data_IF_116886063588
#
_entry.id   IF_116886063588
#
_cell.length_a   1.000
_cell.length_b   1.000
_cell.length_c   1.000
_cell.angle_alpha   90.00
_cell.angle_beta   90.00
_cell.angle_gamma   90.00
#
_symmetry.space_group_name_H-M   'P 1'
#
loop_
_entity.id
_entity.type
_entity.pdbx_description
1 polymer ?
#
# COMPACT_ATOMS: atom_id res chain seq x y z
N UNK A 1 -6.88 -0.25 14.33
CA UNK A 1 -7.30 0.77 13.51
C UNK A 1 -8.72 1.22 13.36
N UNK A 2 -9.50 0.09 12.90
CA UNK A 2 -11.02 0.54 12.74
C UNK A 2 -11.95 0.52 13.67
N UNK A 3 -11.56 -0.17 14.62
CA UNK A 3 -12.26 0.38 16.36
C UNK A 3 -12.15 1.48 16.61
N UNK A 4 -10.67 2.35 16.37
CA UNK A 4 -10.56 3.56 16.78
C UNK A 4 -11.36 4.46 15.85
N UNK A 5 -11.15 4.24 14.38
CA UNK A 5 -11.92 5.52 13.63
C UNK A 5 -13.68 5.17 13.76
N UNK A 6 -14.37 4.14 14.28
CA UNK A 6 -15.88 3.89 14.76
C UNK A 6 -15.25 4.69 15.89
N UNK A 7 -15.28 4.96 16.95
CA UNK A 7 -15.75 5.77 18.20
C UNK A 7 -15.31 7.29 17.50
N UNK A 8 -14.21 7.69 16.62
CA UNK A 8 -14.10 8.83 16.37
C UNK A 8 -15.68 9.25 14.98
N UNK A 9 -15.76 8.77 14.10
CA UNK A 9 -16.48 8.53 13.64
C UNK A 9 -18.07 8.14 13.53
N UNK A 10 -18.06 7.90 14.82
CA UNK A 10 -19.88 7.24 15.50
C UNK A 10 -20.67 8.56 15.51
N UNK A 11 -20.37 9.45 15.39
CA UNK A 11 -20.94 10.50 15.31
C UNK A 11 -21.43 11.38 13.86
N UNK A 12 -20.94 10.80 12.68
CA UNK A 12 -20.88 10.75 11.50
C UNK A 12 -21.74 9.58 10.99
N UNK A 13 -22.54 8.14 12.11
CA UNK A 13 -22.55 7.35 11.68
C UNK A 13 -21.93 5.97 10.86
N UNK A 14 -20.76 6.31 11.49
CA UNK A 14 -19.48 4.76 11.57
C UNK A 14 -20.13 4.02 12.44
N UNK A 15 -20.25 2.66 12.59
CA UNK A 15 -21.11 1.50 13.23
C UNK A 15 -19.63 0.83 14.05
N UNK A 16 -19.46 0.91 15.57
CA UNK A 16 -18.35 0.03 15.97
C UNK A 16 -19.17 -1.04 16.06
N UNK A 17 -17.75 -1.82 15.83
CA UNK A 17 -17.86 -3.60 16.13
C UNK A 17 -16.86 -4.37 17.04
N UNK A 18 -16.97 -5.04 18.11
CA UNK A 18 -15.96 -5.97 18.53
C UNK A 18 -15.64 -5.26 20.02
N UNK A 19 -14.89 -6.15 20.75
CA UNK A 19 -14.65 -5.72 22.30
C UNK A 19 -13.49 -4.65 22.18
N UNK A 20 -12.97 -4.74 21.00
CA UNK A 20 -11.50 -3.30 20.76
C UNK A 20 -12.90 -2.08 20.97
N UNK A 21 -13.63 -1.61 19.85
CA UNK A 21 -14.47 -0.45 20.09
C UNK A 21 -14.98 -0.16 21.44
N UNK A 22 -15.82 -1.17 22.42
CA UNK A 22 -16.40 -1.22 23.62
C UNK A 22 -15.16 -1.00 24.54
N UNK A 23 -13.61 -0.88 24.10
CA UNK A 23 -12.55 -0.94 24.87
C UNK A 23 -12.53 0.46 24.91
N UNK A 24 -12.19 1.29 23.84
CA UNK A 24 -12.18 2.56 23.44
C UNK A 24 -13.04 3.46 23.82
N UNK A 25 -14.86 3.08 23.92
CA UNK A 25 -15.70 3.64 24.40
C UNK A 25 -15.88 4.01 25.85
N UNK A 26 -15.11 2.89 26.37
CA UNK A 26 -15.11 2.67 27.79
C UNK A 26 -13.97 3.76 28.57
N UNK A 27 -13.08 4.16 27.74
CA UNK A 27 -11.85 4.70 28.03
C UNK A 27 -10.41 3.87 28.15
N UNK A 28 -10.86 2.73 28.45
CA UNK A 28 -9.30 1.81 28.51
C UNK A 28 -8.25 1.52 27.53
N UNK A 29 -8.69 2.39 26.10
CA UNK A 29 -7.55 2.79 25.30
C UNK A 29 -8.02 4.04 24.71
N UNK A 30 -7.23 4.85 24.59
CA UNK A 30 -7.53 6.63 23.79
C UNK A 30 -6.24 6.59 22.98
N UNK A 31 -4.99 5.39 22.88
CA UNK A 31 -4.23 5.69 21.63
C UNK A 31 -4.50 5.07 20.57
N UNK A 32 -3.92 5.34 19.77
CA UNK A 32 -3.86 4.22 18.59
C UNK A 32 -2.21 3.17 18.45
N UNK A 33 -1.72 3.33 18.98
CA UNK A 33 -0.72 2.44 19.85
C UNK A 33 -1.07 1.05 20.44
N UNK A 34 -2.46 1.53 20.52
CA UNK A 34 -3.13 0.10 21.31
C UNK A 34 -3.31 -0.89 20.35
N UNK A 35 -3.78 -0.85 19.41
CA UNK A 35 -3.98 -1.43 17.92
C UNK A 35 -2.78 -1.50 16.89
N UNK A 36 -1.62 -0.64 17.31
CA UNK A 36 -0.09 -0.36 16.18
C UNK A 36 0.54 -1.99 16.23
N UNK A 37 0.63 -2.46 14.75
CA UNK A 37 1.37 -3.49 14.86
C UNK A 37 2.31 -3.39 13.69
N UNK A 38 3.85 -3.41 14.23
CA UNK A 38 4.86 -3.65 12.84
C UNK A 38 4.41 -4.70 12.05
N UNK A 39 4.72 -4.83 10.55
CA UNK A 39 4.55 -6.08 9.93
C UNK A 39 5.16 -5.99 8.83
N UNK A 40 5.65 -7.00 8.28
CA UNK A 40 6.50 -7.35 6.71
C UNK A 40 5.77 -6.13 5.81
N UNK A 41 6.75 -5.33 4.84
CA UNK A 41 5.92 -4.85 4.11
C UNK A 41 5.87 -5.72 2.74
N UNK A 42 5.75 -6.58 2.66
CA UNK A 42 5.40 -7.65 1.62
C UNK A 42 4.01 -8.61 2.42
N UNK A 43 3.31 -8.76 0.93
CA UNK A 43 2.66 -9.94 1.49
C UNK A 43 3.34 -11.29 1.72
N UNK A 44 2.87 -11.75 3.34
CA UNK A 44 1.61 -11.86 3.82
C UNK A 44 1.52 -11.12 4.43
N UNK A 45 2.12 -10.15 4.71
CA UNK A 45 1.82 -8.57 5.64
C UNK A 45 2.19 -9.45 7.51
N UNK A 46 3.04 -10.64 7.68
CA UNK A 46 3.24 -10.99 8.78
C UNK A 46 3.38 -10.12 9.83
N UNK A 47 2.39 -10.07 11.33
CA UNK A 47 2.67 -9.26 12.27
C UNK A 47 4.30 -9.40 13.20
N UNK A 48 4.78 -8.54 13.32
CA UNK A 48 6.28 -8.52 13.68
C UNK A 48 6.31 -8.52 15.09
N UNK A 49 5.42 -7.37 15.54
CA UNK A 49 4.60 -7.55 17.21
C UNK A 49 3.32 -7.77 17.87
N UNK A 50 3.33 -7.95 18.72
CA UNK A 50 1.99 -7.86 19.48
C UNK A 50 1.21 -6.28 20.07
N UNK A 51 0.18 -6.32 19.41
CA UNK A 51 -0.52 -4.84 19.87
C UNK A 51 -1.32 -5.27 21.05
N UNK A 52 -0.96 -4.02 22.07
CA UNK A 52 -1.55 -3.94 23.62
C UNK A 52 -2.86 -4.72 24.07
N UNK A 53 -3.92 -4.42 22.82
CA UNK A 53 -5.31 -4.86 23.14
C UNK A 53 -4.98 -6.24 22.96
N UNK A 54 -4.70 -7.17 22.19
CA UNK A 54 -4.03 -8.62 22.08
C UNK A 54 -3.17 -9.09 24.01
N UNK A 55 -2.42 -8.09 23.88
CA UNK A 55 -2.00 -8.56 25.50
C UNK A 55 -3.18 -8.23 26.78
N UNK A 56 -3.84 -6.89 26.31
CA UNK A 56 -5.00 -6.97 27.47
C UNK A 56 -6.14 -8.33 27.36
N UNK A 57 -6.28 -8.93 26.40
CA UNK A 57 -7.46 -10.03 26.08
C UNK A 57 -6.35 -11.45 27.04
N UNK A 58 -4.91 -11.36 26.40
CA UNK A 58 -4.40 -12.30 27.05
C UNK A 58 -4.22 -12.43 28.86
N UNK A 59 -4.01 -11.21 29.23
CA UNK A 59 -3.71 -10.56 30.74
C UNK A 59 -5.55 -10.77 31.18
N UNK A 60 -6.69 -11.12 30.82
CA UNK A 60 -7.59 -11.47 31.26
C UNK A 60 -7.77 -12.67 31.20
N UNK A 61 -7.80 -13.36 30.15
CA UNK A 61 -7.66 -14.54 29.82
C UNK A 61 -6.95 -15.57 30.97
N UNK A 62 -5.68 -14.78 31.57
CA UNK A 62 -5.16 -15.56 32.49
C UNK A 62 -5.49 -15.09 33.53
N UNK A 63 -6.17 -14.19 33.89
CA UNK A 63 -6.79 -13.72 35.00
C UNK A 63 -8.15 -14.72 35.38
N UNK A 64 -8.93 -14.87 34.35
CA UNK A 64 -9.62 -16.20 34.28
C UNK A 64 -9.46 -17.26 34.82
N UNK A 65 -8.11 -17.96 34.30
CA UNK A 65 -7.85 -19.07 34.41
C UNK A 65 -6.53 -18.96 35.74
N UNK A 66 -6.79 -18.05 36.15
CA UNK A 66 -6.02 -17.61 38.21
C UNK A 66 -4.32 -17.81 37.97
N UNK A 67 -4.10 -17.32 36.74
CA UNK A 67 -2.50 -17.27 36.77
C UNK A 67 -1.91 -16.19 36.98
N UNK A 68 -3.23 -14.68 36.64
CA UNK A 68 -2.60 -13.66 37.32
C UNK A 68 -3.87 -12.85 37.61
N UNK A 69 -3.66 -11.90 38.91
CA UNK A 69 -4.35 -11.79 39.67
C UNK A 69 -5.27 -10.47 39.20
N UNK A 70 -6.57 -10.12 39.08
CA UNK A 70 -7.09 -9.28 38.74
C UNK A 70 -5.98 -7.26 39.00
N UNK A 71 -5.96 -7.30 40.20
CA UNK A 71 -5.01 -6.04 40.77
C UNK A 71 -3.67 -6.10 40.17
N UNK A 72 -3.39 -6.82 39.61
CA UNK A 72 -2.18 -6.88 38.56
C UNK A 72 -1.88 -6.49 37.41
N UNK A 73 -3.39 -6.75 36.90
CA UNK A 73 -3.43 -6.39 35.16
C UNK A 73 -2.99 -4.80 34.75
N UNK A 74 -3.39 -4.23 35.86
CA UNK A 74 -2.77 -2.37 35.71
C UNK A 74 -1.93 -2.14 35.51
N UNK A 75 -0.22 -3.00 36.13
CA UNK A 75 0.59 -2.71 36.30
C UNK A 75 1.48 -3.28 35.42
N UNK A 76 0.85 -4.49 35.23
CA UNK A 76 1.64 -5.16 33.66
C UNK A 76 0.83 -4.75 32.53
N UNK A 77 -0.03 -4.31 32.28
CA UNK A 77 -0.55 -3.45 30.54
C UNK A 77 0.31 -2.13 31.18
N UNK A 78 0.98 -1.54 31.72
CA UNK A 78 1.81 -0.13 31.80
C UNK A 78 3.19 -0.39 31.57
N UNK A 79 3.39 -1.40 32.32
CA UNK A 79 5.10 -1.74 31.61
C UNK A 79 5.02 -2.29 30.01
N UNK A 80 3.85 -3.27 29.60
CA UNK A 80 4.00 -3.56 27.91
C UNK A 80 3.54 -2.20 27.09
N UNK A 81 2.60 -1.23 27.65
CA UNK A 81 2.24 0.13 26.82
C UNK A 81 3.73 0.61 26.51
N UNK A 82 4.86 0.68 27.94
CA UNK A 82 6.20 1.53 28.22
C UNK A 82 6.89 1.09 26.63
N UNK A 83 6.82 -0.20 26.25
CA UNK A 83 7.50 -0.78 25.24
C UNK A 83 6.76 0.03 23.83
N UNK A 84 8.19 0.57 22.90
CA UNK A 84 7.36 1.30 21.89
C UNK A 84 6.75 0.00 20.73
N UNK A 85 6.06 0.26 20.15
CA UNK A 85 5.15 -0.62 19.61
C UNK A 85 5.87 -1.60 18.71
N UNK A 86 6.49 -1.42 17.94
CA UNK A 86 7.27 -2.21 16.63
C UNK A 86 8.10 -3.07 17.24
N UNK A 87 9.07 -2.73 18.38
CA UNK A 87 9.67 -3.62 19.33
C UNK A 87 9.33 -4.50 20.40
N UNK A 88 7.59 -4.88 20.58
CA UNK A 88 6.70 -5.34 21.31
C UNK A 88 6.64 -6.95 20.83
N UNK A 89 7.58 -7.52 20.51
CA UNK A 89 7.77 -9.28 19.80
C UNK A 89 7.45 -9.48 21.27
N UNK A 90 7.03 -10.88 20.82
CA UNK A 90 6.57 -11.85 22.03
C UNK A 90 7.90 -12.34 23.00
N UNK A 91 9.10 -12.57 22.57
CA UNK A 91 10.11 -12.24 23.06
C UNK A 91 9.69 -10.89 24.11
N UNK A 92 10.30 -9.66 23.86
CA UNK A 92 9.91 -8.97 24.43
C UNK A 92 9.12 -8.76 25.90
N UNK A 93 7.73 -9.28 25.51
CA UNK A 93 6.88 -9.40 25.96
C UNK A 93 6.80 -10.32 27.55
N UNK A 94 7.38 -11.35 27.27
CA UNK A 94 7.95 -12.43 28.05
C UNK A 94 9.12 -12.12 28.66
N UNK A 95 9.95 -11.34 28.29
CA UNK A 95 11.08 -10.30 29.17
C UNK A 95 10.34 -9.17 29.99
N UNK A 96 9.81 -8.46 29.50
CA UNK A 96 9.28 -7.22 29.91
C UNK A 96 7.88 -8.10 31.04
N UNK A 97 7.31 -9.45 31.22
CA UNK A 97 6.72 -9.76 32.54
C UNK A 97 7.00 -10.52 33.11
N UNK A 98 8.56 -11.25 33.07
CA UNK A 98 9.10 -11.16 34.14
C UNK A 98 9.94 -10.19 35.36
N UNK A 99 10.29 -9.46 34.38
CA UNK A 99 10.89 -8.02 35.40
C UNK A 99 9.68 -7.66 36.04
N UNK A 100 8.74 -7.52 35.98
CA UNK A 100 7.34 -7.22 36.94
C UNK A 100 6.94 -8.01 37.53
N UNK A 101 7.65 -8.44 37.71
CA UNK A 101 7.18 -9.93 38.62
C UNK A 101 5.98 -10.83 38.41
N UNK A 102 5.66 -10.92 37.16
CA UNK A 102 4.79 -11.99 36.51
C UNK A 102 4.95 -13.24 35.89
N UNK A 103 5.94 -13.69 36.32
CA UNK A 103 6.81 -15.13 36.04
C UNK A 103 5.73 -16.19 35.32
N UNK A 104 4.83 -16.57 36.44
CA UNK A 104 3.56 -17.32 36.10
C UNK A 104 2.92 -17.00 34.54
N UNK A 105 2.61 -15.70 34.61
CA UNK A 105 1.88 -15.60 33.59
C UNK A 105 2.67 -14.94 32.24
N UNK A 106 4.03 -14.59 32.14
CA UNK A 106 5.41 -15.21 31.11
C UNK A 106 5.23 -16.17 30.50
N UNK A 107 5.36 -17.53 31.79
CA UNK A 107 5.02 -19.04 31.35
C UNK A 107 3.98 -18.98 30.25
N UNK A 108 2.80 -18.85 30.78
CA UNK A 108 1.24 -19.28 30.78
C UNK A 108 1.33 -18.69 29.06
N UNK A 109 1.74 -17.02 28.95
CA UNK A 109 1.48 -16.71 27.29
C UNK A 109 2.28 -17.00 26.68
N UNK A 110 3.98 -17.24 26.99
CA UNK A 110 4.89 -17.87 25.78
C UNK A 110 4.20 -19.28 25.43
N UNK A 111 3.69 -20.37 26.47
CA UNK A 111 2.91 -21.74 26.01
C UNK A 111 1.71 -21.43 24.79
N UNK A 112 1.14 -20.29 25.74
CA UNK A 112 -0.18 -20.35 24.55
C UNK A 112 -0.21 -19.94 23.46
N UNK A 113 1.05 -19.37 23.13
CA UNK A 113 0.97 -18.70 22.29
C UNK A 113 2.59 -19.18 21.01
N UNK A 114 2.86 -20.33 21.82
CA UNK A 114 3.54 -21.31 21.00
C UNK A 114 2.99 -22.14 20.79
N UNK A 115 1.69 -22.75 21.33
CA UNK A 115 0.82 -23.83 20.68
C UNK A 115 -0.72 -23.06 19.32
N UNK A 116 -0.65 -21.86 19.80
CA UNK A 116 -1.49 -20.71 18.60
C UNK A 116 -0.95 -19.75 18.79
N UNK A 117 -0.02 -19.27 17.63
CA UNK A 117 -0.07 -18.02 17.40
C UNK A 117 -0.93 -17.17 17.13
N UNK A 118 -2.14 -17.73 17.23
CA UNK A 118 -3.72 -16.68 17.31
C UNK A 118 -3.87 -16.37 18.37
N UNK A 119 -3.71 -16.77 19.19
CA UNK A 119 -4.25 -16.66 21.04
C UNK A 119 -4.29 -15.66 21.23
N UNK A 120 -5.08 -14.83 21.96
CA UNK A 120 -5.84 -13.84 21.98
C UNK A 120 -5.61 -13.17 21.31
N UNK A 121 -5.56 -13.19 19.63
CA UNK A 121 -5.99 -12.08 18.89
C UNK A 121 -6.76 -11.78 18.81
N UNK A 122 -7.07 -10.82 19.71
CA UNK A 122 -8.78 -9.77 19.56
C UNK A 122 -9.09 -9.01 18.34
N UNK A 123 -8.01 -8.64 17.91
CA UNK A 123 -8.30 -7.75 16.49
C UNK A 123 -8.74 -8.85 15.20
N UNK A 124 -8.25 -10.08 15.48
CA UNK A 124 -8.83 -11.15 14.09
C UNK A 124 -10.30 -11.12 14.85
N UNK A 125 -10.48 -11.63 16.43
CA UNK A 125 -11.81 -11.59 16.48
C UNK A 125 -12.81 -10.75 16.52
N UNK A 126 -12.22 -9.17 16.62
CA UNK A 126 -13.28 -8.19 16.33
C UNK A 126 -13.07 -8.20 14.87
N UNK A 127 -12.18 -8.39 14.02
CA UNK A 127 -12.92 -8.20 12.54
C UNK A 127 -13.61 -9.56 12.05
N UNK A 128 -13.73 -10.63 12.44
CA UNK A 128 -14.61 -11.86 12.25
C UNK A 128 -16.04 -11.40 12.38
N UNK A 129 -16.51 -10.68 13.89
CA UNK A 129 -17.32 -9.49 14.36
C UNK A 129 -17.81 -8.59 13.54
N UNK A 130 -17.05 -8.01 12.74
CA UNK A 130 -17.51 -7.07 11.73
C UNK A 130 -17.20 -7.20 10.30
N UNK A 131 -17.14 -8.56 9.88
CA UNK A 131 -17.28 -9.22 8.33
C UNK A 131 -18.90 -9.55 8.75
N UNK A 132 -19.34 -10.44 9.93
CA UNK A 132 -20.83 -11.12 9.97
C UNK A 132 -21.50 -10.09 10.35
N UNK A 133 -21.29 -9.03 11.44
CA UNK A 133 -22.04 -7.53 10.81
C UNK A 133 -22.56 -7.12 9.55
N UNK A 134 -21.17 -6.96 8.99
CA UNK A 134 -21.68 -6.30 7.64
C UNK A 134 -22.42 -7.65 6.71
N UNK A 135 -22.57 -8.79 6.94
CA UNK A 135 -23.14 -9.94 6.42
C UNK A 135 -24.22 -9.51 6.76
N UNK A 136 -24.69 -9.37 8.00
CA UNK A 136 -26.27 -9.31 8.20
C UNK A 136 -27.09 -7.92 7.72
N UNK A 137 -26.01 -6.88 7.80
CA UNK A 137 -26.61 -5.81 7.02
C UNK A 137 -26.92 -5.76 5.26
N UNK A 138 -26.31 -6.44 4.80
CA UNK A 138 -26.14 -6.65 3.42
C UNK A 138 -27.75 -7.99 3.20
N UNK A 139 -27.62 -8.77 4.10
CA UNK A 139 -28.37 -9.43 3.77
C UNK A 139 -29.92 -9.02 4.17
N UNK A 140 -30.28 -8.24 5.29
CA UNK A 140 -31.28 -7.43 5.09
C UNK A 140 -31.44 -6.50 4.20
N UNK A 141 -30.78 -6.61 3.48
CA UNK A 141 -30.98 -5.54 1.82
C UNK A 141 -30.54 -4.45 2.42
N UNK A 142 -29.57 -3.79 2.90
CA UNK A 142 -29.20 -2.40 2.86
C UNK A 142 -28.81 -2.01 1.66
N UNK A 143 -28.75 -1.11 1.20
CA UNK A 143 -28.42 -0.27 -0.27
C UNK A 143 -27.48 0.70 0.88
N UNK A 144 -26.22 0.95 0.51
CA UNK A 144 -25.25 2.17 0.80
C UNK A 144 -25.87 3.24 0.33
N UNK A 145 -26.36 4.16 0.42
CA UNK A 145 -26.43 5.59 -0.05
C UNK A 145 -25.60 6.62 0.74
N UNK A 146 -24.83 7.10 -0.17
CA UNK A 146 -23.69 8.31 0.20
C UNK A 146 -24.61 9.85 0.12
N UNK A 147 -25.23 10.63 1.34
CA UNK A 147 -25.28 11.59 1.46
C UNK A 147 -23.60 12.70 1.42
N UNK A 148 -24.11 13.36 0.40
CA UNK A 148 -23.14 14.64 0.29
C UNK A 148 -21.55 14.20 -0.21
N UNK A 149 -21.56 12.99 -1.45
CA UNK A 149 -20.59 12.73 -2.21
C UNK A 149 -20.77 13.39 -3.15
N UNK A 150 -21.86 13.77 -3.54
CA UNK A 150 -21.98 14.63 -4.89
C UNK A 150 -20.81 15.72 -5.35
N UNK A 151 -20.25 16.22 -4.22
CA UNK A 151 -19.19 17.52 -4.52
C UNK A 151 -17.65 16.85 -5.00
N UNK A 152 -17.93 15.77 -5.09
CA UNK A 152 -16.27 15.59 -5.29
C UNK A 152 -14.71 15.77 -4.41
N UNK A 153 -15.52 16.33 -3.27
CA UNK A 153 -14.19 16.79 -2.61
C UNK A 153 -13.98 15.29 -1.68
N UNK A 154 -14.07 14.44 -2.04
CA UNK A 154 -13.59 13.00 -1.11
C UNK A 154 -12.82 12.35 -2.08
N UNK A 155 -12.67 12.98 -3.34
CA UNK A 155 -11.83 12.03 -4.60
C UNK A 155 -10.51 11.99 -4.52
N UNK A 156 -10.28 12.02 -3.17
CA UNK A 156 -8.07 12.51 -3.31
C UNK A 156 -7.20 11.17 -3.84
N UNK A 157 -6.26 11.18 -4.24
CA UNK A 157 -5.10 10.56 -4.95
C UNK A 157 -5.62 8.78 -3.48
N UNK A 158 -5.23 9.22 -2.30
CA UNK A 158 -5.34 7.96 -1.57
C UNK A 158 -6.73 6.86 -1.95
N UNK A 159 -7.66 7.59 -2.41
CA UNK A 159 -9.46 6.38 -2.79
C UNK A 159 -8.88 6.36 -4.16
N UNK A 160 -8.13 6.97 -5.00
CA UNK A 160 -7.89 6.46 -6.59
C UNK A 160 -6.89 5.36 -6.20
N UNK A 161 -5.65 5.53 -5.40
CA UNK A 161 -4.92 4.41 -5.46
C UNK A 161 -5.55 3.03 -5.02
N UNK A 162 -6.42 3.61 -3.74
CA UNK A 162 -7.17 1.92 -3.33
C UNK A 162 -8.04 1.61 -4.73
N UNK A 163 -8.98 2.58 -5.32
CA UNK A 163 -9.86 2.06 -6.11
C UNK A 163 -8.62 0.82 -7.04
N UNK A 164 -8.21 1.62 -7.59
CA UNK A 164 -6.63 1.08 -8.73
C UNK A 164 -6.56 -0.31 -8.49
N UNK A 165 -5.92 -0.40 -6.97
CA UNK A 165 -5.77 -1.23 -6.57
C UNK A 165 -6.46 -2.71 -7.01
N UNK A 166 -7.71 -2.87 -6.80
CA UNK A 166 -8.74 -3.36 -7.28
C UNK A 166 -9.16 -3.79 -8.82
N UNK A 167 -9.31 -2.38 -9.30
CA UNK A 167 -9.63 -2.74 -10.86
C UNK A 167 -8.77 -3.27 -11.41
N UNK A 168 -7.01 -2.42 -10.92
CA UNK A 168 -6.01 -3.13 -11.63
C UNK A 168 -5.60 -4.54 -11.28
N UNK A 169 -6.59 -5.22 -10.46
CA UNK A 169 -6.19 -6.68 -10.96
C UNK A 169 -6.85 -7.40 -11.64
N UNK A 170 -8.14 -6.87 -11.81
CA UNK A 170 -9.14 -7.61 -13.22
C UNK A 170 -8.81 -7.56 -14.47
N UNK A 171 -9.35 -8.65 -15.27
CA UNK A 171 -8.84 -8.83 -16.38
C UNK A 171 -7.82 -9.91 -16.37
N UNK A 172 -7.67 -10.51 -17.75
CA UNK A 172 -6.63 -11.56 -17.94
C UNK A 172 -6.19 -11.04 -19.26
N UNK A 173 -4.87 -10.44 -18.95
CA UNK A 173 -3.78 -10.09 -18.36
C UNK A 173 -4.47 -8.80 -17.36
N UNK A 174 -3.93 -9.08 -15.89
CA UNK A 174 -4.47 -7.88 -14.89
C UNK A 174 -4.45 -6.28 -15.51
N UNK A 175 -5.00 -5.47 -15.67
CA UNK A 175 -4.90 -4.21 -15.69
C UNK A 175 -3.90 -3.44 -15.60
N UNK A 176 -3.15 -3.16 -13.97
CA UNK A 176 -2.43 -2.93 -13.89
C UNK A 176 -1.02 -3.52 -14.42
N UNK A 177 -1.07 -4.33 -15.24
CA UNK A 177 0.24 -5.37 -15.44
C UNK A 177 -0.03 -4.83 -16.74
N UNK A 178 -0.48 -4.70 -17.28
CA UNK A 178 -0.78 -4.16 -18.90
C UNK A 178 -0.37 -3.01 -19.05
N UNK A 179 -1.21 -1.66 -18.01
CA UNK A 179 -0.59 -0.54 -18.10
C UNK A 179 1.10 -0.09 -17.73
N UNK A 180 1.47 -1.16 -16.53
CA UNK A 180 2.79 -1.14 -15.87
C UNK A 180 3.49 -2.00 -17.66
N UNK A 181 3.47 -2.96 -18.15
CA UNK A 181 4.06 -3.04 -19.26
C UNK A 181 4.44 -2.15 -20.59
N UNK A 182 3.15 -1.01 -21.10
CA UNK A 182 3.79 -0.02 -21.66
C UNK A 182 4.38 0.55 -21.07
N UNK A 183 4.32 1.58 -19.72
CA UNK A 183 4.96 2.46 -19.15
C UNK A 183 6.39 2.03 -18.98
N UNK A 184 6.92 0.59 -19.13
CA UNK A 184 8.40 0.30 -18.66
C UNK A 184 9.08 -0.58 -20.40
N UNK A 185 8.40 -0.93 -21.42
CA UNK A 185 8.67 -1.11 -22.37
C UNK A 185 8.33 -0.43 -23.77
N UNK A 186 7.35 0.02 -23.79
CA UNK A 186 6.61 1.10 -25.29
C UNK A 186 7.86 2.30 -25.38
N UNK A 187 8.70 2.31 -26.24
CA UNK A 187 9.70 3.41 -26.53
C UNK A 187 8.67 4.15 -26.53
N UNK A 188 7.34 4.91 -27.19
CA UNK A 188 6.88 6.16 -27.44
C UNK A 188 5.81 6.09 -26.21
N UNK A 189 5.81 5.39 -25.07
CA UNK A 189 4.87 5.66 -23.87
C UNK A 189 4.57 7.02 -23.13
N UNK A 190 5.60 8.13 -23.37
CA UNK A 190 6.14 9.39 -23.11
C UNK A 190 4.99 9.98 -23.85
N UNK A 191 4.51 9.61 -25.28
CA UNK A 191 3.86 10.79 -26.02
C UNK A 191 2.26 9.90 -26.16
N UNK A 192 1.98 8.72 -25.29
CA UNK A 192 0.75 7.93 -24.62
C UNK A 192 0.10 9.05 -22.96
N UNK A 193 1.37 9.52 -22.14
CA UNK A 193 1.21 9.94 -21.17
C UNK A 193 1.29 11.43 -21.01
N UNK A 194 1.99 12.02 -21.90
CA UNK A 194 1.80 13.51 -22.33
C UNK A 194 0.53 14.14 -22.84
N UNK A 195 0.06 13.13 -23.99
CA UNK A 195 -1.77 12.69 -24.52
C UNK A 195 -2.61 12.70 -23.65
N UNK A 196 -2.57 11.60 -22.40
CA UNK A 196 -3.29 11.53 -21.41
C UNK A 196 -3.20 12.81 -20.49
N UNK A 197 -2.01 13.25 -19.99
CA UNK A 197 -1.82 14.56 -18.67
C UNK A 197 -3.17 15.63 -19.87
N UNK A 198 -2.86 16.22 -21.18
CA UNK A 198 -3.49 16.77 -21.66
C UNK A 198 -4.99 17.34 -21.99
N UNK A 199 -5.55 15.79 -22.50
CA UNK A 199 -6.70 15.29 -22.44
C UNK A 199 -7.39 15.22 -21.13
N UNK A 200 -7.20 14.70 -19.86
CA UNK A 200 -7.58 14.48 -18.72
C UNK A 200 -7.70 15.74 -17.76
N UNK A 201 -6.37 16.90 -18.06
CA UNK A 201 -6.48 17.99 -17.38
C UNK A 201 -7.43 19.23 -18.15
N UNK A 202 -7.06 19.36 -19.17
CA UNK A 202 -7.63 20.01 -19.71
C UNK A 202 -9.33 20.05 -19.71
N UNK A 203 -9.81 19.06 -19.83
CA UNK A 203 -11.43 18.33 -19.36
C UNK A 203 -11.77 18.62 -18.00
N UNK A 204 -10.83 18.95 -16.87
CA UNK A 204 -11.17 19.56 -16.06
C UNK A 204 -11.54 20.43 -15.34
N UNK A 205 -11.50 21.82 -16.39
CA UNK A 205 -11.18 22.84 -16.45
C UNK A 205 -10.15 23.57 -15.52
N UNK A 206 -8.94 22.76 -15.25
CA UNK A 206 -7.53 23.22 -15.26
C UNK A 206 -6.40 23.15 -16.37
N UNK A 207 -6.68 24.12 -17.45
CA UNK A 207 -5.73 24.18 -18.25
C UNK A 207 -4.38 24.01 -18.04
N UNK A 208 -3.54 22.98 -18.30
CA UNK A 208 -2.39 22.86 -18.21
C UNK A 208 -2.02 23.48 -19.79
N UNK A 209 -2.24 25.30 -20.25
CA UNK A 209 -1.72 25.93 -20.60
C UNK A 209 -0.66 26.29 -20.57
N UNK A 210 0.53 27.00 -21.60
CA UNK A 210 1.52 27.19 -21.68
C UNK A 210 1.63 28.44 -20.54
N UNK A 211 2.13 28.38 -19.63
CA UNK A 211 2.21 29.59 -18.90
C UNK A 211 1.40 29.23 -17.15
N UNK A 212 1.06 28.07 -17.14
CA UNK A 212 0.75 27.16 -15.46
C UNK A 212 1.93 27.16 -15.25
N UNK A 213 2.99 26.99 -15.42
CA UNK A 213 4.13 27.32 -14.67
C UNK A 213 4.94 28.24 -13.76
N UNK A 214 3.94 29.28 -13.97
CA UNK A 214 4.25 30.48 -13.64
C UNK A 214 2.99 30.22 -11.87
N UNK A 215 2.16 29.80 -11.97
CA UNK A 215 1.16 30.12 -11.29
C UNK A 215 1.26 29.51 -9.89
N UNK A 216 2.01 28.08 -9.74
CA UNK A 216 2.58 26.85 -9.07
C UNK A 216 3.72 27.93 -8.65
N UNK A 217 4.87 28.24 -9.32
CA UNK A 217 5.74 28.34 -8.88
C UNK A 217 5.59 30.02 -7.86
N UNK A 218 4.46 30.62 -8.49
CA UNK A 218 4.29 31.79 -7.73
C UNK A 218 3.28 31.43 -6.56
N UNK A 219 2.34 30.31 -6.39
CA UNK A 219 2.10 30.05 -5.40
C UNK A 219 3.06 29.48 -4.30
N UNK A 220 4.07 28.43 -4.79
CA UNK A 220 5.15 27.91 -3.59
C UNK A 220 5.88 29.32 -3.09
N UNK A 221 6.35 30.50 -3.84
CA UNK A 221 7.20 31.32 -3.61
C UNK A 221 6.40 32.56 -2.37
N UNK A 222 5.22 32.32 -2.67
CA UNK A 222 4.13 32.84 -1.91
C UNK A 222 4.10 32.78 -0.29
N UNK A 223 3.99 31.29 -0.41
CA UNK A 223 4.02 30.17 1.03
C UNK A 223 5.38 30.39 1.44
N UNK A 224 6.75 30.35 0.43
CA UNK A 224 7.76 29.60 1.28
C UNK A 224 8.81 31.07 1.14
N UNK A 225 8.55 32.41 0.24
CA UNK A 225 8.87 33.59 1.19
C UNK A 225 10.29 33.64 -0.18
N UNK A 226 10.26 32.72 -1.47
CA UNK A 226 10.94 32.64 -2.32
C UNK A 226 10.87 33.61 -3.25
N UNK A 227 11.73 34.61 -3.68
CA UNK A 227 11.14 36.08 -4.79
C UNK A 227 11.04 34.97 -6.06
N UNK A 228 11.89 34.03 -6.57
CA UNK A 228 11.54 33.55 -7.76
C UNK A 228 12.28 32.27 -7.82
N UNK A 229 11.77 31.23 -8.32
CA UNK A 229 12.58 30.10 -8.95
C UNK A 229 13.45 30.28 -9.80
N UNK A 230 14.56 30.54 -9.91
CA UNK A 230 15.23 30.74 -11.08
C UNK A 230 14.90 30.15 -12.29
N UNK A 231 14.65 30.63 -13.57
CA UNK A 231 14.74 29.19 -14.52
C UNK A 231 15.91 28.68 -14.79
N UNK A 232 15.27 27.12 -14.97
CA UNK A 232 16.07 26.46 -15.32
C UNK A 232 16.56 26.71 -16.78
N UNK A 233 18.09 26.09 -17.03
CA UNK A 233 18.62 26.01 -18.05
C UNK A 233 17.79 24.59 -18.83
N UNK A 234 16.86 25.06 -20.09
CA UNK A 234 16.39 23.72 -20.51
C UNK A 234 15.07 23.76 -20.55
N UNK A 235 14.61 24.92 -19.93
CA UNK A 235 13.36 25.71 -20.59
C UNK A 235 11.82 24.94 -21.03
N UNK A 236 11.53 23.55 -20.75
CA UNK A 236 10.11 22.84 -21.55
C UNK A 236 9.88 21.19 -20.92
N UNK A 237 11.19 20.93 -20.11
CA UNK A 237 10.95 19.67 -19.54
C UNK A 237 10.20 19.83 -18.06
N UNK A 238 9.99 20.52 -17.59
CA UNK A 238 9.96 20.47 -15.91
C UNK A 238 9.24 20.84 -15.61
N UNK A 239 7.98 20.58 -16.41
CA UNK A 239 6.11 20.78 -15.38
C UNK A 239 5.20 19.65 -15.46
N UNK A 240 6.08 18.39 -16.05
CA UNK A 240 6.05 17.25 -15.81
C UNK A 240 6.60 16.36 -14.56
N UNK A 241 7.94 17.33 -14.53
CA UNK A 241 8.60 16.76 -13.35
C UNK A 241 8.05 17.14 -11.86
N UNK A 242 6.88 17.59 -12.02
CA UNK A 242 5.79 17.58 -10.49
C UNK A 242 4.78 17.08 -11.02
N UNK A 243 4.26 16.53 -11.56
CA UNK A 243 3.03 15.57 -11.99
C UNK A 243 2.98 14.45 -12.23
N UNK A 244 3.42 13.21 -11.25
CA UNK A 244 2.79 11.85 -11.64
C UNK A 244 1.44 11.65 -11.21
N UNK A 245 0.27 12.04 -11.53
CA UNK A 245 -1.08 12.12 -10.92
C UNK A 245 -1.68 10.49 -11.19
N UNK A 246 -2.26 10.29 -10.37
CA UNK A 246 -3.12 9.25 -9.96
C UNK A 246 -3.62 8.71 -11.10
N UNK A 247 -3.43 7.61 -12.22
CA UNK A 247 -5.11 7.92 -13.10
C UNK A 247 -5.94 7.23 -12.14
N UNK A 248 -7.20 7.03 -12.72
CA UNK A 248 -8.53 6.86 -12.38
C UNK A 248 -8.66 5.74 -13.19
N UNK A 249 -8.54 4.15 -12.39
CA UNK A 249 -8.92 3.12 -13.14
C UNK A 249 -10.37 2.73 -13.32
N UNK A 250 -11.11 3.35 -13.00
CA UNK A 250 -12.72 3.08 -12.84
C UNK A 250 -13.06 4.13 -14.02
N UNK A 251 -12.13 5.17 -14.76
CA UNK A 251 -13.09 5.85 -15.83
C UNK A 251 -12.22 5.45 -16.94
N UNK A 252 -13.36 4.96 -17.83
CA UNK A 252 -13.01 4.08 -19.40
C UNK A 252 -12.08 5.07 -19.91
N UNK A 253 -12.81 6.02 -20.00
CA UNK A 253 -11.89 7.13 -21.06
C UNK A 253 -10.21 7.36 -20.55
N UNK A 254 -10.12 7.63 -19.35
CA UNK A 254 -8.60 7.36 -18.64
C UNK A 254 -8.40 5.97 -19.11
N UNK A 255 -8.36 4.91 -18.63
CA UNK A 255 -7.81 3.71 -19.84
C UNK A 255 -7.72 3.65 -20.57
N UNK A 256 -8.56 3.98 -21.55
CA UNK A 256 -8.34 3.49 -22.90
C UNK A 256 -7.01 4.55 -23.31
N UNK A 257 -7.10 5.65 -23.14
CA UNK A 257 -5.80 6.58 -23.42
C UNK A 257 -4.44 5.94 -22.66
N UNK A 258 -4.60 5.58 -21.46
CA UNK A 258 -3.29 5.34 -21.08
C UNK A 258 -2.94 3.78 -21.71
N UNK A 259 -4.02 2.92 -22.26
CA UNK A 259 -3.54 2.10 -23.19
C UNK A 259 -3.38 1.62 -25.04
N UNK A 260 -3.23 3.52 -25.51
CA UNK A 260 -4.11 3.50 -25.88
C UNK A 260 -2.70 3.89 -27.74
N UNK A 261 -1.72 3.04 -27.28
CA UNK A 261 -0.27 2.56 -27.56
C UNK A 261 -0.37 1.12 -27.60
N UNK A 262 -0.92 0.57 -26.72
CA UNK A 262 -0.99 -1.15 -26.57
C UNK A 262 -1.56 -1.65 -28.10
N UNK A 263 -0.77 -2.73 -28.53
CA UNK A 263 -0.76 -3.70 -29.68
C UNK A 263 -1.27 -4.85 -29.06
N UNK A 264 -1.53 -6.06 -29.55
CA UNK A 264 -2.51 -7.38 -29.46
C UNK A 264 -0.94 -8.61 -28.71
N UNK A 265 0.26 -7.90 -29.56
CA UNK A 265 1.47 -8.71 -29.16
C UNK A 265 1.84 -7.97 -27.76
N UNK A 266 1.58 -6.72 -27.28
CA UNK A 266 1.95 -6.88 -25.86
C UNK A 266 1.60 -7.24 -24.65
N UNK A 267 -0.26 -7.60 -25.01
CA UNK A 267 -1.16 -8.40 -24.28
C UNK A 267 -0.37 -9.83 -24.18
N UNK A 268 0.15 -10.74 -24.93
CA UNK A 268 0.84 -11.67 -25.21
C UNK A 268 1.80 -11.82 -24.37
N UNK A 269 2.97 -10.75 -24.73
CA UNK A 269 3.79 -10.65 -24.34
C UNK A 269 3.96 -10.50 -22.73
N UNK A 270 2.57 -9.68 -21.98
CA UNK A 270 2.41 -9.73 -20.85
C UNK A 270 1.85 -10.99 -20.11
N UNK A 271 1.04 -11.23 -20.91
CA UNK A 271 0.64 -12.92 -20.46
C UNK A 271 1.61 -13.72 -20.09
N UNK A 272 3.01 -14.03 -21.58
CA UNK A 272 3.82 -14.92 -21.61
C UNK A 272 5.11 -14.38 -20.08
N UNK A 273 5.28 -13.07 -20.03
CA UNK A 273 6.18 -12.65 -18.95
C UNK A 273 5.75 -12.77 -17.06
N UNK A 274 4.26 -13.03 -17.52
CA UNK A 274 3.91 -13.68 -16.12
C UNK A 274 3.93 -14.49 -15.72
N UNK A 275 3.45 -15.55 -17.07
CA UNK A 275 3.70 -16.76 -16.90
C UNK A 275 5.10 -17.66 -16.57
N UNK A 276 6.06 -16.59 -17.45
CA UNK A 276 7.24 -17.19 -17.13
C UNK A 276 7.57 -17.17 -15.34
N UNK A 277 7.35 -15.34 -14.89
CA UNK A 277 7.61 -15.51 -13.52
C UNK A 277 6.55 -16.59 -12.39
N UNK A 278 5.23 -16.86 -12.90
CA UNK A 278 4.86 -17.97 -11.59
C UNK A 278 5.33 -19.56 -11.82
N UNK A 279 6.14 -19.49 -13.26
CA UNK A 279 6.98 -20.91 -13.71
C UNK A 279 8.11 -20.91 -13.03
N UNK A 280 8.62 -19.65 -12.79
CA UNK A 280 10.09 -19.62 -12.18
C UNK A 280 9.55 -19.15 -10.46
N UNK A 281 9.03 -18.65 -9.57
CA UNK A 281 8.61 -18.42 -8.53
C UNK A 281 8.56 -19.83 -7.61
N UNK A 282 7.08 -21.24 -8.79
CA UNK A 282 6.64 -22.34 -8.79
C UNK A 282 8.64 -23.58 -8.25
N UNK A 283 9.38 -23.08 -9.11
CA UNK A 283 10.71 -23.80 -9.68
C UNK A 283 11.31 -23.52 -8.49
N UNK A 284 11.39 -21.94 -7.66
CA UNK A 284 12.25 -21.99 -6.66
C UNK A 284 11.39 -21.43 -5.82
N UNK A 285 11.45 -22.02 -4.89
CA UNK A 285 10.43 -21.54 -3.60
C UNK A 285 11.46 -20.92 -2.37
N UNK A 286 11.21 -19.69 -2.11
CA UNK A 286 12.06 -19.36 -1.09
C UNK A 286 11.42 -19.77 0.14
N UNK A 287 11.72 -19.34 1.41
CA UNK A 287 12.16 -19.80 3.00
C UNK A 287 10.78 -19.93 3.36
N UNK A 288 10.67 -21.13 3.36
CA UNK A 288 9.07 -21.86 3.92
C UNK A 288 8.38 -22.17 2.93
N UNK A 289 8.72 -22.23 1.12
CA UNK A 289 7.57 -22.95 0.24
C UNK A 289 7.50 -21.55 -0.43
N UNK A 290 7.47 -20.30 -0.31
CA UNK A 290 7.29 -19.33 -0.85
C UNK A 290 7.39 -18.85 -2.01
N UNK A 291 6.74 -18.43 -3.30
CA UNK A 291 6.88 -17.67 -4.41
C UNK A 291 7.57 -16.65 -3.84
N UNK A 292 8.64 -16.38 -4.12
CA UNK A 292 9.88 -15.40 -4.49
C UNK A 292 9.40 -14.32 -5.39
N UNK A 293 8.63 -13.10 -5.03
CA UNK A 293 8.29 -12.11 -6.02
C UNK A 293 9.10 -11.20 -6.27
N UNK A 294 10.53 -11.02 -5.69
CA UNK A 294 11.25 -10.01 -6.24
C UNK A 294 12.20 -10.67 -6.70
N UNK A 295 12.79 -10.20 -8.07
CA UNK A 295 14.36 -11.28 -8.98
C UNK A 295 14.84 -10.59 -9.16
N UNK A 296 15.22 -9.34 -8.55
CA UNK A 296 16.00 -8.39 -8.94
C UNK A 296 16.49 -7.50 -7.39
N UNK A 297 17.68 -7.45 -7.29
CA UNK A 297 17.62 -6.18 -6.50
C UNK A 297 17.40 -4.74 -7.06
N UNK A 298 17.10 -3.72 -6.17
CA UNK A 298 17.03 -2.33 -6.26
C UNK A 298 18.03 -2.20 -7.33
N UNK A 299 19.11 -2.32 -7.01
CA UNK A 299 20.20 -1.82 -8.00
C UNK A 299 19.98 -2.32 -8.93
N UNK A 300 20.04 -3.44 -9.42
CA UNK A 300 19.81 -4.34 -10.74
C UNK A 300 19.04 -4.48 -11.68
N UNK A 301 17.66 -4.11 -10.95
CA UNK A 301 16.34 -3.68 -11.74
C UNK A 301 16.56 -2.10 -12.39
N UNK A 302 17.39 -1.02 -11.26
CA UNK A 302 17.61 0.37 -11.98
C UNK A 302 18.74 0.45 -13.27
N UNK A 303 19.92 -0.32 -13.35
CA UNK A 303 20.57 -0.75 -14.18
C UNK A 303 19.85 -1.16 -15.63
N UNK A 304 18.67 -2.48 -15.46
CA UNK A 304 18.07 -2.66 -16.41
C UNK A 304 17.15 -1.49 -17.08
N UNK A 305 16.71 -1.38 -15.98
CA UNK A 305 15.54 0.45 -16.59
C UNK A 305 16.66 0.87 -17.36
N UNK A 306 17.58 1.60 -16.71
CA UNK A 306 18.49 2.36 -17.74
C UNK A 306 18.80 1.87 -18.98
N UNK A 307 18.81 0.75 -19.33
CA UNK A 307 19.08 -0.09 -20.37
C UNK A 307 17.95 0.28 -21.15
N UNK A 308 16.91 -0.63 -20.53
CA UNK A 308 15.58 -0.59 -21.72
C UNK A 308 15.31 0.24 -22.12
N UNK A 309 15.40 1.95 -21.27
CA UNK A 309 14.90 2.95 -21.59
C UNK A 309 16.10 4.15 -22.45
N UNK A 310 16.96 3.17 -22.41
CA UNK A 310 18.72 3.95 -23.24
C UNK A 310 19.24 5.54 -22.05
N UNK A 311 18.70 5.50 -21.00
CA UNK A 311 18.98 6.70 -20.30
C UNK A 311 20.67 5.89 -19.14
N UNK A 312 21.13 7.10 -18.60
CA UNK A 312 21.89 6.84 -17.40
C UNK A 312 21.01 6.86 -16.31
N UNK A 313 21.87 6.35 -15.51
CA UNK A 313 21.18 6.36 -14.16
C UNK A 313 20.66 7.28 -13.40
N UNK A 314 21.33 8.24 -13.44
CA UNK A 314 21.21 9.73 -12.90
C UNK A 314 19.70 9.92 -13.63
N UNK A 315 19.46 9.63 -14.94
CA UNK A 315 18.17 10.18 -15.54
C UNK A 315 17.01 9.63 -15.94
N UNK A 316 17.34 8.41 -14.76
CA UNK A 316 16.07 7.68 -14.42
C UNK A 316 14.91 8.28 -13.74
N UNK A 317 15.01 9.29 -12.93
CA UNK A 317 14.02 10.28 -12.18
C UNK A 317 13.14 10.86 -13.06
N UNK A 318 13.62 11.56 -13.91
CA UNK A 318 13.26 11.97 -15.56
C UNK A 318 12.47 11.07 -16.29
N UNK A 319 13.22 10.44 -16.87
CA UNK A 319 12.40 9.35 -17.29
C UNK A 319 11.65 8.59 -16.97
N UNK A 320 11.25 8.02 -15.80
CA UNK A 320 10.54 7.89 -14.44
C UNK A 320 8.56 8.69 -15.14
N UNK A 321 8.97 10.06 -14.67
CA UNK A 321 7.80 10.69 -14.76
C UNK A 321 7.57 11.17 -16.47
N UNK A 322 8.24 10.89 -17.44
CA UNK A 322 7.96 10.96 -18.81
C UNK A 322 6.57 9.82 -19.24
N UNK A 323 6.91 9.04 -18.30
CA UNK A 323 6.23 7.61 -18.08
C UNK A 323 4.71 7.68 -17.44
N UNK A 324 4.72 8.95 -16.73
CA UNK A 324 3.61 8.92 -15.65
C UNK A 324 3.96 7.73 -14.63
N UNK A 325 5.67 7.29 -14.40
CA UNK A 325 6.08 7.21 -12.81
C UNK A 325 6.31 7.50 -11.66
N UNK A 326 6.05 8.11 -10.59
CA UNK A 326 6.76 8.77 -9.41
C UNK A 326 8.40 8.64 -9.10
N UNK A 327 8.57 7.70 -9.32
CA UNK A 327 9.82 7.73 -9.13
C UNK A 327 10.71 6.00 -9.52
N UNK A 328 12.03 5.92 -9.58
CA UNK A 328 12.56 5.04 -9.84
C UNK A 328 12.27 3.91 -9.47
N UNK A 329 12.16 4.18 -7.44
CA UNK A 329 11.87 2.73 -6.69
C UNK A 329 10.40 2.20 -7.56
N UNK A 330 9.35 3.25 -7.86
CA UNK A 330 7.96 2.60 -8.45
C UNK A 330 8.71 1.85 -9.35
N UNK A 331 9.32 2.32 -10.61
CA UNK A 331 9.78 1.70 -12.04
C UNK A 331 10.32 0.33 -11.72
N UNK A 332 11.18 0.21 -10.61
CA UNK A 332 12.06 -1.28 -10.00
C UNK A 332 10.81 -2.27 -9.50
N UNK A 333 9.95 -1.83 -8.92
CA UNK A 333 8.61 -2.60 -8.78
C UNK A 333 7.76 -3.07 -9.76
N UNK A 334 7.50 -1.84 -10.79
CA UNK A 334 6.50 -2.30 -12.11
C UNK A 334 7.42 -3.33 -12.87
N UNK A 335 8.55 -3.29 -12.84
CA UNK A 335 9.33 -4.46 -14.05
C UNK A 335 9.63 -5.76 -12.85
N UNK A 336 9.49 -5.53 -12.01
CA UNK A 336 9.74 -7.24 -11.18
C UNK A 336 9.10 -8.12 -11.44
N UNK A 337 7.61 -7.92 -12.04
CA UNK A 337 6.83 -8.94 -12.78
C UNK A 337 7.44 -9.75 -14.18
N UNK A 338 8.05 -8.86 -14.91
CA UNK A 338 8.43 -8.95 -16.30
C UNK A 338 10.14 -9.61 -16.17
N UNK A 339 10.66 -9.45 -15.03
CA UNK A 339 12.25 -9.54 -15.40
C UNK A 339 12.67 -11.25 -15.80
N UNK A 340 11.64 -12.45 -15.65
CA UNK A 340 11.95 -13.72 -15.76
C UNK A 340 11.98 -13.64 -17.77
N UNK A 341 10.52 -13.16 -17.84
CA UNK A 341 10.63 -13.60 -19.68
C UNK A 341 11.50 -12.44 -20.25
N UNK A 342 12.09 -11.63 -19.80
CA UNK A 342 13.20 -10.56 -20.60
C UNK A 342 14.39 -10.93 -19.91
N UNK A 343 15.09 -11.64 -19.29
CA UNK A 343 15.84 -12.36 -19.06
C UNK A 343 16.04 -14.12 -19.86
N UNK A 344 14.76 -14.65 -20.17
CA UNK A 344 14.65 -15.81 -20.83
C UNK A 344 14.42 -15.34 -22.18
N UNK A 345 13.82 -14.41 -23.13
CA UNK A 345 14.04 -13.73 -24.55
C UNK A 345 14.95 -13.57 -25.07
N UNK A 346 16.14 -13.31 -24.16
CA UNK A 346 17.52 -12.58 -24.75
C UNK A 346 16.80 -11.35 -25.40
N UNK A 347 18.08 -10.07 -25.95
CA UNK A 347 17.86 -8.81 -26.22
C UNK A 347 16.83 -7.98 -26.85
N UNK A 348 15.57 -8.60 -27.41
CA UNK A 348 14.79 -8.78 -27.77
C UNK A 348 13.22 -8.66 -27.38
N UNK A 349 13.24 -7.45 -25.96
CA UNK A 349 12.17 -6.20 -25.98
C UNK A 349 11.98 -4.98 -26.80
N UNK A 350 11.27 -4.37 -27.03
CA UNK A 350 10.68 -3.54 -27.98
C UNK A 350 11.26 -2.60 -29.00
N UNK A 351 12.71 -2.29 -27.93
CA UNK A 351 13.88 -1.52 -27.98
C UNK A 351 14.96 -1.37 -28.73
N UNK A 352 14.87 -2.76 -29.56
CA UNK A 352 16.21 -2.91 -30.36
C UNK A 352 15.22 -2.93 -31.59
N UNK A 353 14.27 -2.71 -32.07
CA UNK A 353 13.42 -2.84 -33.87
C UNK A 353 13.34 -1.43 -33.92
N UNK A 354 14.26 -0.50 -34.00
CA UNK A 354 13.85 0.61 -34.38
C UNK A 354 14.91 1.47 -35.47
#
# INVERSE_FOLDING_TARGET
>A
MGALRALELSAFGMQGCGVIYRQYRAGIFDGDDAVAVAHEEDPPYRSLSVPIVNLHAAARAACAAGVLRAEQIADVMSALRAVYYPARTRAKVVDVLRKVGAPRFADWFHQHTADDPQAFDQKRLDCFSAIEAARGIIGAGARGHVIGGESGRWKTSFVRHWRNHFIGRAGAPPLAQRIAYQQIFNPDYRWVWERYLQETYARRGRPLLPGAALRVTDFIADRTGVDRFPPAPGGEDRFFDFLCPVPDFSDDREVELLLAGEAPSDVEAVSDHLGHGLAFADANPGPAGRRTRKVLSRHAAELLLSRIWGVPAEGLGGECRKRGIPDAGRATRLLQPFVVGVLKAGTHWRGETA
#
